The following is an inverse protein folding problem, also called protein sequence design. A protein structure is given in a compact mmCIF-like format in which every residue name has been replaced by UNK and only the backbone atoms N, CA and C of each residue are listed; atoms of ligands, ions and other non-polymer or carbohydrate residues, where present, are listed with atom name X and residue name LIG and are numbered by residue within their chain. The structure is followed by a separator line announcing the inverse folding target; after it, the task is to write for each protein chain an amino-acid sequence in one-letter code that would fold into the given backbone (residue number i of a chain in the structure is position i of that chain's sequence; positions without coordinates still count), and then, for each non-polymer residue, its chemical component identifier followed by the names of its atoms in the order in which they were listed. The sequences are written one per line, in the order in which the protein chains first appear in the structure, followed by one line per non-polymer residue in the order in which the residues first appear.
data_IF_409629776129
#
_entry.id   IF_409629776129
#
_cell.length_a   1.000
_cell.length_b   1.000
_cell.length_c   1.000
_cell.angle_alpha   90.00
_cell.angle_beta   90.00
_cell.angle_gamma   90.00
#
_symmetry.space_group_name_H-M   'P 1'
#
loop_
_entity.id
_entity.type
_entity.pdbx_description
1 polymer ?
#
# COMPACT_ATOMS: atom_id res chain seq x y z
N UNK A 1 -19.21 3.48 -11.67
CA UNK A 1 -19.05 2.34 -10.69
C UNK A 1 -20.52 2.77 -10.00
N UNK A 2 -20.93 1.76 -9.62
CA UNK A 2 -22.16 1.63 -8.52
C UNK A 2 -21.72 1.92 -7.36
N UNK A 3 -22.89 2.71 -6.47
CA UNK A 3 -22.67 3.48 -5.49
C UNK A 3 -22.15 1.55 -4.27
N UNK A 4 -22.55 0.55 -4.47
CA UNK A 4 -22.31 -0.27 -3.35
C UNK A 4 -20.74 -0.70 -3.92
N UNK A 5 -20.23 -0.63 -5.35
CA UNK A 5 -18.63 -0.89 -5.50
C UNK A 5 -17.46 -0.42 -5.11
N UNK A 6 -18.11 1.03 -4.77
CA UNK A 6 -17.64 2.56 -4.12
C UNK A 6 -17.23 2.35 -2.36
N UNK A 7 -18.08 1.80 -1.95
CA UNK A 7 -17.90 1.20 -0.34
C UNK A 7 -16.51 0.04 -0.12
N UNK A 8 -17.28 -0.68 -0.81
CA UNK A 8 -16.49 -2.45 -1.14
C UNK A 8 -14.72 -1.92 -1.41
N UNK A 9 -14.72 -1.05 -2.04
CA UNK A 9 -13.39 -0.13 -2.37
C UNK A 9 -12.56 0.05 -1.29
N UNK A 10 -13.53 1.20 -0.73
CA UNK A 10 -13.04 2.12 0.60
C UNK A 10 -12.81 1.40 2.04
N UNK A 11 -13.86 0.33 1.98
CA UNK A 11 -13.33 -0.96 3.29
C UNK A 11 -12.29 -1.97 3.01
N UNK A 12 -12.27 -2.16 1.86
CA UNK A 12 -10.51 -2.82 1.13
C UNK A 12 -9.64 -2.21 1.32
N UNK A 13 -9.83 -1.18 0.58
CA UNK A 13 -8.20 -0.39 1.23
C UNK A 13 -8.24 0.16 2.16
N UNK A 14 -9.13 0.54 3.64
CA UNK A 14 -8.89 0.73 4.37
C UNK A 14 -8.63 -0.23 5.66
N UNK A 15 -8.61 -1.39 5.03
CA UNK A 15 -8.54 -2.84 6.12
C UNK A 15 -7.27 -3.52 5.24
N UNK A 16 -6.68 -3.29 3.92
CA UNK A 16 -5.54 -3.21 3.78
C UNK A 16 -4.21 -2.78 4.19
N UNK A 17 -4.59 -1.38 4.61
CA UNK A 17 -3.96 -0.21 5.02
C UNK A 17 -3.72 -0.77 6.62
N UNK A 18 -4.90 -1.09 7.21
CA UNK A 18 -4.96 -1.91 8.87
C UNK A 18 -3.48 -2.90 8.78
N UNK A 19 -3.57 -3.63 7.94
CA UNK A 19 -2.81 -4.86 7.65
C UNK A 19 -1.25 -4.51 7.43
N UNK A 20 -1.39 -3.94 6.82
CA UNK A 20 0.26 -3.03 6.43
C UNK A 20 0.53 -2.26 7.66
N UNK A 21 -0.19 -1.51 8.38
CA UNK A 21 -0.13 -1.13 10.01
C UNK A 21 0.58 -1.84 10.77
N UNK A 22 -0.11 -3.17 10.84
CA UNK A 22 -0.01 -4.06 12.05
C UNK A 22 1.30 -4.99 11.41
N UNK A 23 1.70 -5.15 10.00
CA UNK A 23 2.59 -6.04 9.89
C UNK A 23 3.92 -4.92 10.18
N UNK A 24 3.76 -3.93 9.94
CA UNK A 24 5.00 -2.60 10.11
C UNK A 24 5.15 -2.84 11.63
N UNK A 25 4.41 -2.91 12.88
CA UNK A 25 4.09 -3.39 13.80
C UNK A 25 5.32 -4.55 14.54
N UNK A 26 5.11 -5.46 13.68
CA UNK A 26 5.27 -7.10 13.62
C UNK A 26 6.85 -6.64 13.35
N UNK A 27 6.87 -6.21 12.05
CA UNK A 27 8.57 -5.61 11.65
C UNK A 27 9.49 -5.49 12.58
N UNK A 28 9.11 -4.03 13.09
CA UNK A 28 9.66 -3.62 13.49
C UNK A 28 9.86 -3.85 15.12
N UNK A 29 9.42 -5.26 15.86
CA UNK A 29 9.48 -5.74 16.95
C UNK A 29 10.48 -6.87 16.62
N UNK A 30 10.59 -7.34 15.27
CA UNK A 30 11.84 -8.23 14.88
C UNK A 30 13.00 -7.84 14.56
N UNK A 31 12.99 -6.20 14.18
CA UNK A 31 14.13 -5.91 13.68
C UNK A 31 14.41 -5.97 12.29
N UNK A 32 13.31 -5.97 11.52
CA UNK A 32 13.10 -6.46 10.19
C UNK A 32 13.03 -5.29 9.28
N UNK A 33 13.87 -4.92 8.08
CA UNK A 33 13.70 -3.61 7.73
C UNK A 33 12.71 -3.37 7.00
N UNK A 34 11.93 -2.68 7.22
CA UNK A 34 10.26 -1.83 7.00
C UNK A 34 10.37 -0.13 7.25
N UNK A 35 9.37 0.34 6.30
CA UNK A 35 9.28 1.52 6.05
C UNK A 35 8.05 1.85 6.41
N UNK A 36 8.07 2.91 7.73
CA UNK A 36 7.00 3.59 8.20
C UNK A 36 6.52 4.40 7.79
N UNK A 37 5.54 4.30 6.41
CA UNK A 37 4.80 4.85 5.66
C UNK A 37 4.37 6.11 6.53
N UNK A 38 3.06 6.24 7.43
CA UNK A 38 2.78 6.88 8.71
C UNK A 38 3.63 7.74 9.37
N UNK A 39 4.86 7.11 9.79
CA UNK A 39 6.04 8.12 10.15
C UNK A 39 6.39 9.03 9.42
N UNK A 40 6.83 8.66 8.26
CA UNK A 40 7.54 9.23 6.93
C UNK A 40 6.67 10.04 6.17
N UNK A 41 5.48 10.04 6.32
CA UNK A 41 4.17 11.43 6.01
C UNK A 41 4.21 12.25 7.06
N UNK A 42 4.40 11.76 8.22
CA UNK A 42 4.35 12.73 9.54
C UNK A 42 5.53 13.29 9.67
N UNK A 43 6.78 13.27 9.42
CA UNK A 43 7.53 13.85 9.04
C UNK A 43 7.56 15.22 8.48
N UNK A 44 7.19 15.03 6.98
CA UNK A 44 6.95 15.80 5.85
C UNK A 44 5.20 17.07 6.39
N UNK A 45 4.56 16.16 7.29
CA UNK A 45 3.29 16.71 7.35
C UNK A 45 3.33 17.45 8.95
N UNK A 46 4.37 17.64 9.19
CA UNK A 46 3.78 17.80 10.97
C UNK A 46 3.54 17.46 12.44
N UNK A 47 2.79 16.29 12.31
CA UNK A 47 3.15 15.05 13.04
C UNK A 47 2.54 13.79 12.62
N UNK A 48 2.29 13.38 14.02
CA UNK A 48 2.26 11.76 13.82
C UNK A 48 0.79 11.41 13.10
N UNK A 49 -0.15 12.12 13.31
CA UNK A 49 -1.57 12.41 13.23
C UNK A 49 -2.21 12.16 12.21
N UNK A 50 -1.11 13.38 11.26
CA UNK A 50 -1.65 13.82 10.11
C UNK A 50 -0.66 12.86 9.25
N UNK A 51 0.40 12.10 9.85
CA UNK A 51 0.95 11.13 8.71
C UNK A 51 0.25 9.85 9.18
N UNK A 52 -0.73 9.10 9.95
CA UNK A 52 -1.32 7.88 9.89
C UNK A 52 -2.39 8.65 8.78
N UNK A 53 -2.85 9.51 9.58
CA UNK A 53 -4.36 10.11 8.14
C UNK A 53 -4.28 10.24 7.17
N UNK A 54 -2.59 10.33 6.56
CA UNK A 54 -2.45 10.44 4.92
C UNK A 54 -2.00 8.96 4.38
N UNK A 55 -1.74 8.38 5.33
CA UNK A 55 -1.21 6.69 4.97
C UNK A 55 -2.49 5.78 4.55
N UNK A 56 -3.83 6.18 5.84
CA UNK A 56 -4.85 5.52 5.80
C UNK A 56 -5.79 6.19 4.06
N UNK A 57 -5.92 8.03 4.35
CA UNK A 57 -6.16 7.94 2.93
C UNK A 57 -5.45 7.89 1.32
N UNK A 58 -4.65 7.60 1.66
CA UNK A 58 -3.91 6.40 0.40
C UNK A 58 -3.93 5.69 0.44
N UNK A 59 -3.91 4.43 1.36
CA UNK A 59 -4.63 3.22 1.23
C UNK A 59 -6.07 3.11 0.36
N UNK A 60 -7.29 3.85 0.55
CA UNK A 60 -8.15 4.17 0.19
C UNK A 60 -8.04 5.08 -1.22
N UNK A 61 -7.33 5.78 -1.22
CA UNK A 61 -6.98 6.28 -2.90
C UNK A 61 -6.76 4.94 -3.68
N UNK A 62 -5.49 4.25 -3.30
CA UNK A 62 -5.19 3.18 -4.07
C UNK A 62 -6.17 2.26 -4.34
N UNK A 63 -6.59 1.67 -3.23
CA UNK A 63 -8.09 0.91 -3.43
C UNK A 63 -9.10 1.49 -4.82
N UNK A 64 -9.26 2.81 -4.93
CA UNK A 64 -10.25 3.19 -5.76
C UNK A 64 -9.22 3.10 -7.10
N UNK A 65 -7.77 3.68 -6.99
CA UNK A 65 -6.97 3.46 -8.48
C UNK A 65 -7.01 2.06 -8.74
N UNK A 66 -7.00 0.73 -7.99
CA UNK A 66 -6.99 -0.47 -8.55
C UNK A 66 -8.39 -0.83 -9.22
N UNK A 67 -10.01 -0.51 -8.37
CA UNK A 67 -11.01 -0.89 -9.23
C UNK A 67 -11.51 -0.22 -10.75
N UNK A 68 -10.72 0.86 -10.41
CA UNK A 68 -11.16 1.98 -11.65
C UNK A 68 -10.29 1.79 -12.48
N UNK A 69 -8.92 1.26 -13.03
CA UNK A 69 -7.94 0.86 -13.84
C UNK A 69 -7.77 -0.23 -14.05
N UNK A 70 -7.39 -1.50 -12.77
CA UNK A 70 -6.80 -2.72 -12.74
C UNK A 70 -8.08 -4.04 -12.36
N UNK A 71 -9.20 -4.05 -12.00
CA UNK A 71 -9.70 -4.70 -11.24
C UNK A 71 -10.49 -5.43 -12.34
N UNK A 72 -10.92 -4.79 -13.37
CA UNK A 72 -11.63 -5.32 -14.87
C UNK A 72 -11.13 -5.78 -16.17
N UNK A 73 -9.46 -4.85 -15.98
CA UNK A 73 -8.57 -5.21 -17.11
C UNK A 73 -7.68 -6.69 -16.77
N UNK A 74 -7.43 -7.00 -15.83
CA UNK A 74 -6.51 -8.38 -15.09
C UNK A 74 -7.15 -9.35 -15.19
N UNK A 75 -6.50 -10.27 -16.15
CA UNK A 75 -7.27 -12.04 -16.07
C UNK A 75 -6.75 -12.52 -14.54
N UNK A 76 -7.40 -13.61 -13.92
CA UNK A 76 -7.28 -14.13 -12.86
C UNK A 76 -7.49 -14.08 -12.05
N UNK A 77 -7.46 -14.42 -10.67
CA UNK A 77 -8.07 -14.81 -9.11
C UNK A 77 -7.95 -13.47 -8.68
N UNK A 78 -8.59 -13.40 -7.80
CA UNK A 78 -9.19 -12.00 -7.26
C UNK A 78 -8.02 -11.27 -6.77
N UNK A 79 -7.12 -12.09 -5.55
CA UNK A 79 -6.05 -11.73 -5.01
C UNK A 79 -4.57 -12.29 -5.87
N UNK A 80 -4.34 -12.16 -7.14
CA UNK A 80 -3.89 -12.62 -8.00
C UNK A 80 -3.69 -11.39 -8.96
N UNK A 81 -4.65 -10.45 -8.78
CA UNK A 81 -5.00 -9.70 -9.87
C UNK A 81 -4.56 -8.24 -8.41
N UNK A 82 -4.95 -8.43 -7.39
CA UNK A 82 -4.35 -7.45 -6.36
C UNK A 82 -2.78 -7.67 -5.81
N UNK A 83 -2.15 -8.46 -5.86
CA UNK A 83 -0.79 -8.87 -5.75
C UNK A 83 -0.06 -8.04 -7.50
N UNK A 84 -0.63 -8.06 -8.95
CA UNK A 84 -0.17 -7.72 -9.71
C UNK A 84 -0.15 -6.28 -9.75
N UNK A 85 -1.21 -5.68 -8.89
CA UNK A 85 -1.74 -4.17 -8.59
C UNK A 85 -0.38 -3.66 -7.77
N UNK A 86 -0.21 -3.90 -6.43
CA UNK A 86 0.64 -4.14 -5.31
C UNK A 86 2.35 -3.91 -6.47
N UNK A 87 2.47 -4.88 -7.20
CA UNK A 87 3.75 -4.92 -7.61
C UNK A 87 4.28 -3.83 -8.50
N UNK A 88 2.98 -3.10 -9.24
CA UNK A 88 3.42 -2.15 -9.96
C UNK A 88 3.49 -0.67 -9.29
N UNK A 89 2.46 -0.98 -8.13
CA UNK A 89 2.59 0.20 -7.23
C UNK A 89 3.96 0.36 -6.56
N UNK A 90 4.51 -1.12 -5.80
CA UNK A 90 5.86 -0.88 -5.80
C UNK A 90 6.63 -0.71 -6.60
N UNK A 91 6.84 -0.89 -7.70
CA UNK A 91 7.95 -0.20 -8.48
C UNK A 91 7.37 1.53 -8.75
N UNK A 92 6.27 1.81 -8.98
CA UNK A 92 5.87 3.19 -9.07
C UNK A 92 6.59 4.08 -8.05
N UNK A 93 6.34 3.58 -6.66
CA UNK A 93 6.85 4.24 -5.14
C UNK A 93 8.32 4.07 -5.45
N UNK A 94 9.01 2.61 -5.11
CA UNK A 94 10.54 2.77 -5.24
C UNK A 94 11.40 3.35 -6.26
N UNK A 95 10.70 3.14 -7.49
CA UNK A 95 11.12 4.33 -9.11
C UNK A 95 11.22 5.22 -8.85
N UNK A 96 10.08 5.98 -8.56
CA UNK A 96 9.67 7.43 -8.86
C UNK A 96 9.55 8.44 -7.51
N UNK A 97 8.39 7.76 -6.38
CA UNK A 97 8.03 8.27 -5.24
C UNK A 97 9.36 8.25 -4.17
N UNK A 98 9.85 7.34 -4.41
CA UNK A 98 11.02 7.48 -2.76
C UNK A 98 12.38 8.48 -3.39
N UNK A 99 12.57 8.72 -4.62
CA UNK A 99 13.09 9.44 -4.77
C UNK A 99 13.33 11.05 -4.44
N UNK A 100 11.50 11.43 -4.73
CA UNK A 100 11.43 12.76 -4.67
C UNK A 100 11.07 12.54 -2.76
N UNK A 101 11.10 11.92 -2.31
CA UNK A 101 11.22 12.00 -0.99
C UNK A 101 12.65 11.79 0.03
N UNK A 102 13.51 12.25 -0.97
CA UNK A 102 15.09 11.83 -0.82
C UNK A 102 15.43 10.68 -0.26
N UNK A 103 14.62 9.64 -0.35
CA UNK A 103 15.06 8.17 0.03
C UNK A 103 16.08 7.66 -1.10
N UNK A 104 15.96 8.31 -2.08
CA UNK A 104 16.83 7.44 -3.34
C UNK A 104 15.99 6.05 -3.87
N UNK A 105 16.34 5.72 -5.22
CA UNK A 105 15.76 4.66 -6.00
C UNK A 105 15.36 3.32 -5.05
N UNK A 106 14.67 3.03 -4.61
CA UNK A 106 13.85 1.70 -4.45
C UNK A 106 14.25 2.09 -2.72
N UNK A 107 14.08 3.10 -2.22
CA UNK A 107 14.42 3.26 -0.47
C UNK A 107 16.04 3.58 -0.40
N UNK A 108 17.17 3.43 -1.60
CA UNK A 108 18.51 3.42 -0.99
C UNK A 108 18.72 2.08 -1.16
N UNK A 109 18.16 1.19 -0.56
CA UNK A 109 18.58 -0.15 -0.13
C UNK A 109 18.09 -1.18 -0.83
N UNK A 110 18.70 -1.94 -1.27
CA UNK A 110 17.58 -3.64 -1.68
C UNK A 110 17.05 -4.30 -0.40
N UNK A 111 17.47 -4.07 0.33
CA UNK A 111 17.25 -4.62 1.47
C UNK A 111 15.62 -3.82 2.36
N UNK A 112 15.51 -2.69 2.46
CA UNK A 112 14.27 -1.79 2.44
C UNK A 112 13.54 -2.05 1.08
N UNK A 113 13.70 -2.76 -0.17
CA UNK A 113 13.07 -2.39 -0.86
C UNK A 113 12.39 -4.34 -1.05
N UNK A 114 13.08 -5.10 -0.70
CA UNK A 114 12.22 -5.93 -0.43
C UNK A 114 11.61 -6.28 0.74
N UNK A 115 11.68 -5.61 2.26
CA UNK A 115 10.66 -5.39 3.02
C UNK A 115 9.69 -4.19 2.59
N UNK A 116 9.75 -3.72 2.02
CA UNK A 116 8.51 -2.45 1.03
C UNK A 116 7.34 -3.53 0.88
N UNK A 117 8.27 -4.08 -0.21
CA UNK A 117 7.49 -5.35 -1.35
C UNK A 117 6.79 -5.89 -0.74
N UNK A 118 7.10 -6.68 0.45
CA UNK A 118 6.43 -7.47 1.02
C UNK A 118 5.17 -6.78 2.05
N UNK A 119 5.34 -5.60 2.02
CA UNK A 119 4.19 -4.59 2.76
C UNK A 119 3.47 -4.54 1.73
N UNK A 120 3.43 -4.36 0.56
CA UNK A 120 2.56 -4.14 -0.64
C UNK A 120 2.04 -4.75 -1.15
N UNK A 121 2.72 -6.45 -1.08
CA UNK A 121 2.01 -7.51 -1.42
C UNK A 121 1.06 -7.93 -0.79
N UNK A 122 1.30 -7.39 0.83
CA UNK A 122 -0.28 -7.59 1.87
C UNK A 122 -1.10 -7.26 1.59
N UNK A 123 -0.79 -5.98 1.23
CA UNK A 123 -1.81 -4.50 0.88
C UNK A 123 -2.71 -4.80 -0.42
N UNK A 124 -1.89 -5.26 -1.48
CA UNK A 124 -2.67 -6.21 -2.52
C UNK A 124 -3.18 -7.04 -2.33
N UNK A 125 -2.61 -8.15 -1.85
CA UNK A 125 -3.40 -9.54 -1.70
C UNK A 125 -4.46 -9.35 -1.39
N UNK A 126 -4.37 -8.45 0.19
CA UNK A 126 -6.08 -7.87 0.72
C UNK A 126 -7.19 -7.60 0.46
N UNK A 127 -6.47 -6.13 -0.42
CA UNK A 127 -7.17 -5.88 -1.30
C UNK A 127 -8.55 -6.01 -2.36
N UNK A 128 -7.36 -7.32 -3.24
CA UNK A 128 -7.80 -8.26 -4.37
C UNK A 128 -9.31 -8.93 -3.50
N UNK A 129 -8.61 -9.89 -2.48
CA UNK A 129 -9.30 -10.70 -1.99
C UNK A 129 -10.77 -10.00 -1.90
N UNK A 130 -10.55 -9.13 -0.41
CA UNK A 130 -11.76 -8.31 0.42
C UNK A 130 -12.62 -7.75 -0.77
N UNK A 131 -12.45 -7.00 -1.93
CA UNK A 131 -13.35 -6.12 -2.91
C UNK A 131 -13.60 -7.21 -3.51
N UNK A 132 -13.73 -8.73 -4.02
CA UNK A 132 -14.35 -9.98 -4.56
C UNK A 132 -15.09 -10.63 -4.30
N UNK A 133 -14.77 -10.52 -2.32
CA UNK A 133 -15.69 -10.92 -1.39
C UNK A 133 -17.05 -11.01 -1.49
#
# INVERSE_FOLDING_TARGET
MRRRSLTRAMLAGFVATLAMTFLGFAAGRLGMPFLNWAKTLGQSTGGAMAGYFLFFVGGVLLALIYVALFHERLPGSSWKRGLFFAFVMWLATGAALAPLFGMGFFMGSVVMALGTLMTYMLYGGVLGYLYDA
#
